data_IF_368045262073
#
_entry.id   IF_368045262073
#
_cell.length_a   1.000
_cell.length_b   1.000
_cell.length_c   1.000
_cell.angle_alpha   90.00
_cell.angle_beta   90.00
_cell.angle_gamma   90.00
#
_symmetry.space_group_name_H-M   'P 1'
#
loop_
_entity.id
_entity.type
_entity.pdbx_description
1 polymer ?
#
# COMPACT_ATOMS: atom_id res chain seq x y z
N UNK A 1 36.48 15.82 0.69
CA UNK A 1 35.31 15.66 2.00
C UNK A 1 34.29 16.53 1.85
N UNK A 2 34.17 18.23 1.15
CA UNK A 2 33.18 19.12 1.46
C UNK A 2 31.87 18.42 0.50
N UNK A 3 32.32 18.20 -0.71
CA UNK A 3 31.71 17.72 -2.11
C UNK A 3 30.42 16.24 -1.19
N UNK A 4 31.10 15.69 -0.55
CA UNK A 4 29.65 14.42 0.28
C UNK A 4 28.75 15.03 1.07
N UNK A 5 29.05 16.34 1.59
CA UNK A 5 28.35 17.06 2.43
C UNK A 5 26.85 18.06 1.67
N UNK A 6 27.54 18.59 0.44
CA UNK A 6 26.48 18.83 -0.72
C UNK A 6 25.59 17.81 -1.32
N UNK A 7 26.28 17.00 -1.34
CA UNK A 7 25.25 15.49 -2.02
C UNK A 7 24.33 14.91 -1.11
N UNK A 8 24.89 14.94 0.24
CA UNK A 8 23.93 14.86 1.05
C UNK A 8 22.38 15.27 1.01
N UNK A 9 22.54 16.51 1.13
CA UNK A 9 21.27 17.37 1.09
C UNK A 9 20.66 17.31 -0.07
N UNK A 10 21.44 17.40 -1.30
CA UNK A 10 20.63 17.14 -2.61
C UNK A 10 19.89 15.86 -2.54
N UNK A 11 20.49 15.19 -2.12
CA UNK A 11 20.22 13.51 -1.52
C UNK A 11 18.48 13.49 -1.20
N UNK A 12 18.85 14.26 0.45
CA UNK A 12 17.32 14.51 1.02
C UNK A 12 16.56 15.65 0.11
N UNK A 13 16.92 16.37 -0.29
CA UNK A 13 15.71 17.66 -1.26
C UNK A 13 15.42 16.71 -2.11
N UNK A 14 15.74 15.63 -2.71
CA UNK A 14 15.20 14.13 -3.99
C UNK A 14 14.35 13.34 -3.37
N UNK A 15 15.16 12.76 -2.49
CA UNK A 15 14.46 11.35 -1.61
C UNK A 15 13.30 11.67 -0.70
N UNK A 16 13.09 12.81 0.20
CA UNK A 16 11.50 12.92 0.52
C UNK A 16 10.32 13.49 -0.72
N UNK A 17 10.61 14.37 -1.31
CA UNK A 17 9.06 14.47 -2.47
C UNK A 17 9.51 13.07 -3.02
N UNK A 18 10.16 11.98 -3.44
CA UNK A 18 10.30 10.51 -3.69
C UNK A 18 9.62 10.07 -2.82
N UNK A 19 10.06 9.69 -1.61
CA UNK A 19 8.82 9.06 -0.76
C UNK A 19 8.09 9.62 -0.56
N UNK A 20 7.27 10.93 -0.57
CA UNK A 20 6.04 10.92 -0.33
C UNK A 20 5.58 11.09 -1.63
N UNK A 21 5.82 11.01 -2.89
CA UNK A 21 5.55 9.86 -4.00
C UNK A 21 5.19 8.93 -3.90
N UNK A 22 6.05 8.25 -3.75
CA UNK A 22 5.56 6.48 -3.53
C UNK A 22 4.88 6.20 -2.27
N UNK A 23 4.58 6.84 -1.32
CA UNK A 23 3.67 7.00 0.09
C UNK A 23 2.03 6.92 -0.81
N UNK A 24 2.31 7.53 -1.44
CA UNK A 24 0.87 8.53 -2.60
C UNK A 24 0.58 7.39 -3.29
N UNK A 25 1.53 6.36 -4.02
CA UNK A 25 0.97 5.57 -4.95
C UNK A 25 0.79 4.75 -3.92
N UNK A 26 1.32 3.95 -2.81
CA UNK A 26 0.74 2.97 -1.83
C UNK A 26 -0.73 3.27 -1.51
N UNK A 27 -0.89 4.20 -1.23
CA UNK A 27 -2.07 4.60 -0.55
C UNK A 27 -3.44 4.75 -1.77
N UNK A 28 -3.23 4.76 -3.09
CA UNK A 28 -3.92 4.49 -4.39
C UNK A 28 -3.81 2.88 -4.39
N UNK A 29 -2.70 2.36 -4.55
CA UNK A 29 -2.76 0.83 -4.56
C UNK A 29 -3.70 -0.07 -2.90
N UNK A 30 -3.43 0.96 -2.16
CA UNK A 30 -4.21 0.20 -0.95
C UNK A 30 -6.01 0.18 -1.41
N UNK A 31 -6.07 1.59 -1.72
CA UNK A 31 -7.82 1.61 -2.36
C UNK A 31 -8.15 0.82 -3.14
N UNK A 32 -7.55 0.21 -4.07
CA UNK A 32 -7.38 -0.60 -5.13
C UNK A 32 -7.88 -2.06 -4.72
N UNK A 33 -6.29 -2.48 -4.08
CA UNK A 33 -7.04 -3.41 -2.84
C UNK A 33 -8.26 -4.29 -2.34
N UNK A 34 -9.05 -3.15 -1.77
CA UNK A 34 -10.45 -2.80 -1.19
C UNK A 34 -11.49 -3.06 -2.31
N UNK A 35 -11.15 -2.45 -3.73
CA UNK A 35 -11.85 -2.13 -4.88
C UNK A 35 -12.75 -1.20 -4.42
N UNK A 36 -12.20 -0.03 -4.05
CA UNK A 36 -12.84 1.06 -3.74
C UNK A 36 -12.58 2.46 -4.45
N UNK A 37 -11.78 2.52 -5.45
CA UNK A 37 -10.96 3.08 -5.84
C UNK A 37 -11.84 3.98 -6.98
N UNK A 38 -11.83 2.53 -8.41
CA UNK A 38 -12.87 2.81 -9.04
C UNK A 38 -13.87 1.75 -8.93
N UNK A 39 -15.07 2.36 -9.92
CA UNK A 39 -15.98 1.58 -10.25
C UNK A 39 -15.80 0.03 -10.83
N UNK A 40 -15.12 -0.05 -11.63
CA UNK A 40 -14.30 -1.18 -12.00
C UNK A 40 -13.36 -1.84 -11.11
N UNK A 41 -13.79 -3.45 -11.25
CA UNK A 41 -12.83 -4.48 -10.21
C UNK A 41 -11.64 -4.39 -11.28
N UNK A 42 -11.54 -4.66 -12.12
CA UNK A 42 -10.42 -5.40 -13.21
C UNK A 42 -9.93 -3.41 -13.41
N UNK A 43 -10.15 -2.07 -12.98
CA UNK A 43 -9.25 -1.50 -13.60
C UNK A 43 -8.77 -0.91 -12.51
N UNK A 44 -9.00 -1.62 -11.05
CA UNK A 44 -8.30 -1.34 -9.70
C UNK A 44 -7.43 -2.27 -9.54
N UNK A 45 -7.78 -3.37 -10.10
CA UNK A 45 -6.76 -5.11 -10.24
C UNK A 45 -5.38 -4.61 -10.72
N UNK A 46 -5.99 -3.66 -12.11
CA UNK A 46 -4.73 -3.73 -13.15
C UNK A 46 -4.32 -2.67 -12.74
N UNK A 47 -4.62 -0.95 -11.96
CA UNK A 47 -4.12 -0.11 -11.77
C UNK A 47 -2.72 -0.60 -10.31
N UNK A 48 -3.63 -1.55 -9.60
CA UNK A 48 -3.02 -2.40 -8.11
C UNK A 48 -1.61 -2.82 -8.61
N UNK A 49 -1.79 -3.73 -9.15
CA UNK A 49 -0.77 -4.65 -9.90
C UNK A 49 0.32 -3.48 -10.75
N UNK A 50 0.21 -2.56 -11.48
CA UNK A 50 1.14 -1.79 -11.58
C UNK A 50 1.86 -0.67 -10.73
N UNK A 51 1.08 -0.28 -10.15
CA UNK A 51 1.81 0.46 -8.73
C UNK A 51 2.30 -0.43 -8.02
N UNK A 52 1.67 -1.67 -7.85
CA UNK A 52 2.67 -2.70 -6.95
C UNK A 52 4.08 -3.47 -7.54
N UNK A 53 4.34 -2.81 -8.78
CA UNK A 53 5.83 -3.05 -9.17
C UNK A 53 6.33 -2.17 -8.83
N UNK A 54 5.89 -0.30 -9.14
CA UNK A 54 6.67 0.66 -8.55
C UNK A 54 7.21 0.95 -7.14
N UNK A 55 6.24 0.70 -6.22
CA UNK A 55 6.12 0.07 -4.99
C UNK A 55 6.80 -0.61 -4.52
N UNK A 56 7.32 -1.84 -5.46
CA UNK A 56 8.33 -3.02 -4.80
C UNK A 56 7.72 -3.88 -3.84
N UNK A 57 5.86 -3.41 -3.76
CA UNK A 57 5.36 -4.74 -3.01
C UNK A 57 4.18 -5.24 -3.98
N UNK A 58 4.58 -6.64 -4.45
CA UNK A 58 3.62 -7.41 -5.38
C UNK A 58 1.94 -7.32 -4.94
N UNK A 59 1.58 -6.83 -5.65
CA UNK A 59 0.01 -6.60 -5.20
C UNK A 59 -0.90 -7.69 -4.83
N UNK A 60 -1.22 -8.93 -5.62
CA UNK A 60 -1.61 -10.08 -5.32
C UNK A 60 -0.88 -10.54 -3.99
N UNK A 61 -0.03 -10.75 -3.20
CA UNK A 61 0.48 -11.09 -2.31
C UNK A 61 -0.22 -9.85 -1.20
N UNK A 62 0.16 -8.65 -1.21
CA UNK A 62 -0.09 -7.60 -0.64
C UNK A 62 -1.83 -7.94 -0.37
N UNK A 63 -2.98 -8.18 -1.03
CA UNK A 63 -4.15 -7.98 -1.31
C UNK A 63 -4.64 -8.80 -0.35
N UNK A 64 -4.05 -10.24 -0.38
CA UNK A 64 -4.33 -11.01 0.05
C UNK A 64 -3.81 -10.91 1.68
N UNK A 65 -2.33 -10.55 2.39
CA UNK A 65 -2.42 -10.68 3.47
C UNK A 65 -2.62 -9.33 3.85
N UNK A 66 -3.61 -7.89 3.47
CA UNK A 66 -3.94 -7.28 3.52
C UNK A 66 -5.87 -7.00 3.78
N UNK A 67 -5.94 -8.16 2.86
CA UNK A 67 -7.37 -8.66 3.74
C UNK A 67 -7.68 -9.71 4.93
N UNK A 68 -6.60 -10.52 5.16
CA UNK A 68 -6.61 -11.26 5.76
C UNK A 68 -6.46 -10.29 7.28
N UNK A 69 -5.79 -9.05 7.08
CA UNK A 69 -5.50 -8.13 8.38
C UNK A 69 -6.62 -7.90 8.47
N UNK A 70 -7.26 -7.28 8.10
CA UNK A 70 -8.67 -6.38 7.76
C UNK A 70 -9.86 -7.38 8.21
N UNK A 71 -9.47 -9.03 7.89
CA UNK A 71 -10.56 -9.98 8.82
C UNK A 71 -10.10 -10.15 10.21
N UNK A 72 -8.67 -10.37 10.60
CA UNK A 72 -8.48 -10.71 12.07
C UNK A 72 -8.46 -9.52 12.92
N UNK A 73 -8.38 -7.95 12.41
CA UNK A 73 -8.91 -6.74 13.32
C UNK A 73 -9.82 -6.58 13.02
N UNK A 74 -11.06 -7.21 12.37
CA UNK A 74 -12.61 -7.17 12.66
C UNK A 74 -13.31 -8.83 12.57
N UNK A 75 -12.43 -9.53 13.52
CA UNK A 75 -12.52 -10.38 13.99
C UNK A 75 -13.51 -10.47 15.39
N UNK A 76 -14.62 -10.14 15.05
CA UNK A 76 -15.96 -10.16 16.28
C UNK A 76 -16.62 -11.20 16.00
N UNK A 77 -16.03 -12.50 15.31
CA UNK A 77 -17.32 -13.55 15.87
C UNK A 77 -16.41 -14.89 16.22
N UNK A 78 -15.72 -14.73 16.84
CA UNK A 78 -14.76 -15.41 17.84
C UNK A 78 -14.91 -14.92 19.49
N UNK A 79 -16.25 -14.04 19.62
CA UNK A 79 -16.55 -13.89 20.59
C UNK A 79 -18.17 -14.33 21.00
N UNK A 80 -18.45 -15.34 20.48
CA UNK A 80 -20.02 -16.14 20.61
C UNK A 80 -20.15 -16.91 20.33
N UNK A 81 -19.47 -18.30 20.60
CA UNK A 81 -20.30 -19.65 20.68
C UNK A 81 -20.99 -19.06 22.18
N UNK A 82 -22.06 -18.67 22.30
CA UNK A 82 -23.08 -18.39 23.23
C UNK A 82 -23.97 -19.29 23.29
N UNK A 83 -24.73 -20.56 23.41
CA UNK A 83 -25.64 -21.25 23.88
C UNK A 83 -26.64 -20.74 23.76
N UNK A 84 -27.56 -20.66 22.65
CA UNK A 84 -29.15 -20.89 22.87
C UNK A 84 -29.48 -21.93 21.79
#
# INVERSE_FOLDING_TARGET
MASHFGLWWLALLLAVPAALFLVRLFMVQHDCSHRAFFRNRHANDWIGRVIGVLTLTPYDCWRQTHAIHHATSGDLDRRGLGTS
#
